data_IF_725758512388
#
_entry.id   IF_725758512388
#
_cell.length_a   1.000
_cell.length_b   1.000
_cell.length_c   1.000
_cell.angle_alpha   90.00
_cell.angle_beta   90.00
_cell.angle_gamma   90.00
#
_symmetry.space_group_name_H-M   'P 1'
#
loop_
_entity.id
_entity.type
_entity.pdbx_description
1 polymer ?
#
# COMPACT_ATOMS: atom_id res chain seq x y z
N UNK A 1 -3.84 -4.50 -11.35
CA UNK A 1 -3.99 -5.00 -10.24
C UNK A 1 -3.57 -3.94 -8.87
N UNK A 2 -2.21 -3.90 -8.71
CA UNK A 2 -2.31 -2.84 -8.20
C UNK A 2 -2.80 -1.45 -7.68
N UNK A 3 -3.16 -0.96 -8.51
CA UNK A 3 -4.08 0.60 -8.41
C UNK A 3 -5.48 0.46 -7.65
N UNK A 4 -6.08 -0.92 -7.63
CA UNK A 4 -7.06 -1.32 -6.79
C UNK A 4 -6.88 -1.58 -5.08
N UNK A 5 -5.59 -2.37 -5.09
CA UNK A 5 -5.25 -1.88 -3.82
C UNK A 5 -4.75 -0.96 -2.98
N UNK A 6 -3.93 -0.37 -3.67
CA UNK A 6 -3.49 1.09 -3.53
C UNK A 6 -4.95 2.02 -3.19
N UNK A 7 -5.96 1.94 -4.37
CA UNK A 7 -7.00 2.80 -3.63
C UNK A 7 -7.94 1.96 -2.52
N UNK A 8 -7.87 0.81 -2.16
CA UNK A 8 -8.37 0.53 -0.88
C UNK A 8 -7.75 0.65 0.06
N UNK A 9 -6.61 0.72 0.65
CA UNK A 9 -6.05 1.62 1.44
C UNK A 9 -6.01 2.64 1.84
N UNK A 10 -5.57 3.37 0.35
CA UNK A 10 -6.17 5.24 0.78
C UNK A 10 -7.90 5.13 1.38
N UNK A 11 -8.12 4.85 0.80
CA UNK A 11 -9.62 4.79 1.85
C UNK A 11 -9.84 4.28 3.10
N UNK A 12 -8.85 3.16 3.23
CA UNK A 12 -9.18 3.05 5.23
C UNK A 12 -8.16 3.80 5.71
N UNK A 13 -6.71 4.80 5.06
CA UNK A 13 -6.39 5.60 5.92
C UNK A 13 -7.12 6.76 6.45
N UNK A 14 -8.33 7.35 4.97
CA UNK A 14 -9.03 8.09 5.43
C UNK A 14 -10.01 8.04 6.68
N UNK A 15 -10.49 6.72 6.61
CA UNK A 15 -11.60 6.27 7.61
C UNK A 15 -11.19 6.67 8.67
N UNK A 16 -9.60 5.99 9.02
CA UNK A 16 -9.12 5.53 10.32
C UNK A 16 -8.65 7.23 10.43
N UNK A 17 -8.24 7.93 9.83
CA UNK A 17 -8.18 8.95 10.18
C UNK A 17 -9.03 9.78 10.44
N UNK A 18 -10.09 9.85 10.00
CA UNK A 18 -11.48 10.60 10.55
C UNK A 18 -11.66 10.09 12.32
N UNK A 19 -11.36 8.80 12.38
CA UNK A 19 -11.42 8.22 13.69
C UNK A 19 -10.03 8.11 14.69
N UNK A 20 -9.05 9.41 14.22
CA UNK A 20 -8.24 9.27 14.54
C UNK A 20 -7.94 7.94 15.71
N UNK A 21 -7.49 6.96 14.58
CA UNK A 21 -7.36 5.17 14.77
C UNK A 21 -5.58 5.21 14.72
N UNK A 22 -4.71 5.71 15.62
CA UNK A 22 -3.71 5.74 14.57
C UNK A 22 -2.98 4.27 14.46
N UNK A 23 -3.20 3.41 15.58
CA UNK A 23 -2.94 1.91 15.18
C UNK A 23 -3.29 1.20 14.06
N UNK A 24 -4.18 1.73 13.42
CA UNK A 24 -4.53 1.38 12.12
C UNK A 24 -4.25 2.07 11.52
N UNK A 25 -4.05 3.48 11.17
CA UNK A 25 -2.96 4.29 10.30
C UNK A 25 -1.30 4.03 9.90
N UNK A 26 -1.17 3.36 11.05
CA UNK A 26 0.18 3.14 11.13
C UNK A 26 0.47 1.24 10.08
N UNK A 27 -1.05 0.12 10.31
CA UNK A 27 -1.02 -0.70 10.00
C UNK A 27 -1.36 -0.53 8.25
N UNK A 28 -1.67 0.34 8.24
CA UNK A 28 -2.54 0.67 6.45
C UNK A 28 -0.55 1.33 5.95
N UNK A 29 -0.18 2.14 6.76
CA UNK A 29 0.83 2.35 5.87
C UNK A 29 2.01 2.09 5.92
N UNK A 30 2.19 0.66 6.60
CA UNK A 30 2.86 -0.39 6.09
C UNK A 30 2.53 -1.49 5.26
N UNK A 31 1.42 -1.81 5.29
CA UNK A 31 1.04 -2.63 4.28
C UNK A 31 0.64 -1.73 2.73
N UNK A 32 0.69 -0.47 2.86
CA UNK A 32 1.05 0.39 1.41
C UNK A 32 2.76 0.16 1.16
N UNK A 33 3.89 -0.06 2.18
CA UNK A 33 5.01 -0.02 1.67
C UNK A 33 5.40 -1.36 1.26
N UNK A 34 4.62 -2.15 1.92
CA UNK A 34 4.81 -3.33 1.17
C UNK A 34 4.39 -3.65 -0.02
N UNK A 35 3.30 -3.29 -0.53
CA UNK A 35 2.59 -3.42 -1.88
C UNK A 35 4.07 -2.82 -2.72
N UNK A 36 4.10 -1.14 -2.08
CA UNK A 36 4.98 -0.65 -3.17
C UNK A 36 6.84 -1.32 -3.71
N UNK A 37 6.61 -1.97 -2.19
CA UNK A 37 8.20 -2.95 -2.64
C UNK A 37 7.92 -4.30 -3.56
N UNK A 38 6.80 -4.99 -3.56
CA UNK A 38 6.18 -6.24 -4.43
C UNK A 38 6.39 -5.70 -6.00
N UNK A 39 5.51 -4.32 -5.99
CA UNK A 39 5.67 -3.94 -7.29
C UNK A 39 7.22 -3.72 -8.44
N UNK A 40 7.80 -3.29 -7.41
CA UNK A 40 9.55 -2.54 -7.38
C UNK A 40 10.42 -4.12 -7.65
N UNK A 41 10.09 -5.09 -6.71
CA UNK A 41 10.40 -6.37 -6.53
C UNK A 41 10.37 -7.04 -8.21
N UNK A 42 9.01 -7.04 -8.30
CA UNK A 42 8.11 -7.33 -9.66
C UNK A 42 8.37 -6.88 -11.17
N UNK A 43 9.11 -5.94 -10.87
CA UNK A 43 9.33 -5.05 -12.11
C UNK A 43 11.00 -5.21 -12.66
N UNK A 44 11.57 -5.80 -10.91
CA UNK A 44 13.45 -6.33 -11.90
C UNK A 44 13.44 -7.55 -12.52
N UNK A 45 12.05 -8.42 -13.11
CA UNK A 45 12.29 -9.46 -13.69
C UNK A 45 12.50 -8.86 -15.62
N UNK A 46 12.66 -7.73 -15.91
CA UNK A 46 11.97 -7.56 -17.36
C UNK A 46 13.60 -6.87 -17.93
N UNK A 47 14.42 -6.87 -17.19
CA UNK A 47 16.19 -6.31 -17.69
C UNK A 47 17.12 -7.31 -17.81
N UNK A 48 16.72 -8.87 -18.17
CA UNK A 48 18.03 -9.67 -18.94
C UNK A 48 17.55 -9.83 -20.83
N UNK A 49 17.99 -8.76 -21.60
CA UNK A 49 18.20 -8.65 -22.99
C UNK A 49 19.44 -7.83 -23.76
#
# INVERSE_FOLDING_TARGET
>A
MWELEVARILREILAAGSARDWDRMIELAQELEELARAERDGSSEAKEG
#
